data_IF_592742141242
#
_entry.id   IF_592742141242
#
_cell.length_a   1.000
_cell.length_b   1.000
_cell.length_c   1.000
_cell.angle_alpha   90.00
_cell.angle_beta   90.00
_cell.angle_gamma   90.00
#
_symmetry.space_group_name_H-M   'P 1'
#
loop_
_entity.id
_entity.type
_entity.pdbx_description
1 polymer ?
#
# COMPACT_ATOMS: atom_id res chain seq x y z
N UNK A 1 24.76 -17.11 -51.25
CA UNK A 1 24.55 -17.45 -50.00
C UNK A 1 24.92 -16.48 -48.87
N UNK A 2 23.91 -15.67 -48.92
CA UNK A 2 23.52 -14.21 -47.91
C UNK A 2 23.17 -14.48 -47.10
N UNK A 3 22.56 -15.78 -46.58
CA UNK A 3 21.55 -15.63 -45.55
C UNK A 3 21.60 -16.42 -44.38
N UNK A 4 23.21 -16.36 -43.79
CA UNK A 4 23.36 -17.37 -42.48
C UNK A 4 24.23 -16.32 -41.47
N UNK A 5 24.73 -14.97 -41.83
CA UNK A 5 25.61 -14.48 -41.47
C UNK A 5 25.05 -13.23 -40.58
N UNK A 6 23.89 -13.19 -40.64
CA UNK A 6 22.82 -11.67 -40.17
C UNK A 6 21.92 -12.12 -38.74
N UNK A 7 21.78 -13.43 -37.99
CA UNK A 7 21.08 -13.90 -36.99
C UNK A 7 21.96 -14.46 -35.82
N UNK A 8 22.70 -12.70 -35.42
CA UNK A 8 23.65 -12.66 -33.99
C UNK A 8 23.50 -11.42 -33.92
N UNK A 9 23.30 -10.62 -34.80
CA UNK A 9 22.59 -8.90 -34.13
C UNK A 9 21.72 -8.73 -33.64
N UNK A 10 20.55 -9.69 -33.49
CA UNK A 10 18.77 -9.50 -33.36
C UNK A 10 18.38 -10.07 -32.05
N UNK A 11 19.68 -10.34 -31.11
CA UNK A 11 19.37 -10.49 -29.81
C UNK A 11 19.78 -9.86 -28.74
N UNK A 12 20.73 -8.51 -28.52
CA UNK A 12 21.33 -7.60 -27.70
C UNK A 12 20.37 -6.75 -27.46
N UNK A 13 19.18 -6.63 -28.21
CA UNK A 13 17.92 -5.27 -28.00
C UNK A 13 16.69 -5.21 -27.27
N UNK A 14 16.87 -6.45 -26.61
CA UNK A 14 15.67 -7.16 -25.88
C UNK A 14 16.13 -7.13 -24.28
N UNK A 15 17.16 -6.99 -23.84
CA UNK A 15 17.67 -7.21 -22.31
C UNK A 15 17.54 -6.20 -21.17
N UNK A 16 16.54 -4.66 -22.13
CA UNK A 16 16.64 -4.06 -20.52
C UNK A 16 15.40 -3.31 -20.18
N UNK A 17 14.39 -4.44 -20.33
CA UNK A 17 12.85 -4.26 -20.02
C UNK A 17 13.15 -5.09 -18.18
N UNK A 18 14.66 -5.31 -17.37
CA UNK A 18 14.57 -5.73 -15.77
C UNK A 18 14.02 -4.27 -15.20
N UNK A 19 12.65 -4.21 -15.15
CA UNK A 19 11.89 -3.33 -14.50
C UNK A 19 12.82 -3.54 -13.03
N UNK A 20 13.27 -1.90 -13.04
CA UNK A 20 13.20 -2.09 -11.01
C UNK A 20 12.50 -1.66 -10.46
N UNK A 21 12.16 -2.32 -9.36
CA UNK A 21 11.00 -1.78 -8.79
C UNK A 21 11.32 -0.48 -8.17
N UNK A 22 11.38 0.56 -8.87
CA UNK A 22 11.35 1.96 -8.64
C UNK A 22 10.99 2.48 -7.05
N UNK A 23 11.12 2.10 -6.14
CA UNK A 23 10.76 2.65 -4.65
C UNK A 23 10.56 4.10 -5.09
N UNK A 24 9.23 4.01 -5.53
CA UNK A 24 8.73 5.61 -5.63
C UNK A 24 8.57 6.52 -3.86
N UNK A 25 9.69 7.12 -4.04
CA UNK A 25 9.52 7.94 -2.64
C UNK A 25 8.12 8.18 -2.20
N UNK A 26 7.75 7.63 -1.46
CA UNK A 26 6.65 7.39 -0.30
C UNK A 26 6.14 8.87 -0.06
N UNK A 27 4.75 9.56 0.21
CA UNK A 27 4.54 10.80 0.39
C UNK A 27 4.99 10.42 1.78
N UNK A 28 5.64 12.30 2.07
CA UNK A 28 5.74 12.70 3.46
C UNK A 28 4.53 12.78 3.99
N UNK A 29 4.25 12.55 4.98
CA UNK A 29 2.83 12.56 6.11
C UNK A 29 3.20 12.62 7.30
N UNK A 30 2.68 12.97 8.51
CA UNK A 30 2.45 13.52 9.72
C UNK A 30 1.45 11.72 10.35
N UNK A 31 2.28 11.18 10.85
CA UNK A 31 1.58 9.65 11.50
C UNK A 31 0.85 10.54 12.67
N UNK A 32 1.20 11.32 13.40
CA UNK A 32 -0.40 11.82 14.69
C UNK A 32 -1.20 12.70 14.21
N UNK A 33 -1.42 13.01 12.73
CA UNK A 33 -2.60 13.65 12.09
C UNK A 33 -3.06 12.88 11.62
N UNK A 34 -2.68 11.22 10.71
CA UNK A 34 -3.10 10.48 9.94
C UNK A 34 -3.82 9.77 11.32
N UNK A 35 -3.28 9.37 12.40
CA UNK A 35 -4.16 8.66 13.45
C UNK A 35 -5.83 9.51 13.74
N UNK A 36 -5.10 10.50 14.01
CA UNK A 36 -6.56 11.71 13.93
C UNK A 36 -7.58 11.18 12.53
N UNK A 37 -7.23 11.46 11.68
CA UNK A 37 -8.18 11.45 9.96
C UNK A 37 -8.88 9.68 10.56
N UNK A 38 -7.66 9.22 10.65
CA UNK A 38 -8.39 7.51 10.79
C UNK A 38 -9.47 7.32 11.74
N UNK A 39 -9.54 7.61 13.18
CA UNK A 39 -10.28 7.77 14.03
C UNK A 39 -11.08 8.79 13.42
N UNK A 40 -11.30 9.89 12.65
CA UNK A 40 -12.15 10.92 12.42
C UNK A 40 -13.50 10.21 11.84
N UNK A 41 -12.71 9.95 10.07
CA UNK A 41 -13.32 9.23 9.56
C UNK A 41 -14.17 8.02 9.41
N UNK A 42 -14.08 7.23 10.85
CA UNK A 42 -14.64 6.14 10.88
C UNK A 42 -13.77 5.05 10.31
N UNK A 43 -12.22 5.33 9.88
CA UNK A 43 -11.90 4.21 8.88
C UNK A 43 -11.47 2.70 9.97
N UNK A 44 -11.32 2.92 11.25
CA UNK A 44 -11.29 2.26 12.29
C UNK A 44 -12.09 0.79 12.28
N UNK A 45 -13.99 1.60 12.26
CA UNK A 45 -14.87 0.93 12.52
C UNK A 45 -14.88 -0.18 11.65
N UNK A 46 -14.30 -0.61 10.13
CA UNK A 46 -13.97 -1.56 9.56
C UNK A 46 -12.42 -1.82 9.44
N UNK A 47 -11.70 -1.71 9.57
CA UNK A 47 -10.18 -1.75 9.59
C UNK A 47 -9.42 -1.91 11.06
N UNK A 48 -10.05 -1.56 12.17
CA UNK A 48 -9.24 -1.70 13.33
C UNK A 48 -8.79 -0.53 13.49
N UNK A 49 -8.51 -0.41 15.11
CA UNK A 49 -7.98 1.05 15.76
C UNK A 49 -6.37 0.89 15.17
N UNK A 50 -5.60 -0.08 14.84
CA UNK A 50 -4.59 -0.15 14.65
C UNK A 50 -4.21 -0.94 12.94
N UNK A 51 -5.67 -0.26 12.57
CA UNK A 51 -5.19 -1.06 10.88
C UNK A 51 -5.19 -2.88 10.80
N UNK A 52 -5.70 -3.07 12.02
CA UNK A 52 -4.94 -4.74 12.09
C UNK A 52 -6.17 -5.81 11.09
N UNK A 53 -7.29 -4.79 10.48
CA UNK A 53 -8.14 -5.84 9.73
C UNK A 53 -9.35 -5.82 11.07
N UNK A 54 -10.29 -6.04 10.68
CA UNK A 54 -11.20 -7.13 11.09
C UNK A 54 -11.99 -8.47 10.58
N UNK A 55 -12.31 -9.48 11.10
CA UNK A 55 -12.96 -10.80 10.72
C UNK A 55 -13.67 -10.69 9.09
N UNK A 56 -14.70 -9.97 8.87
CA UNK A 56 -15.63 -9.06 8.61
C UNK A 56 -15.69 -8.37 7.40
N UNK A 57 -15.27 -6.98 8.40
CA UNK A 57 -15.95 -5.88 7.59
C UNK A 57 -14.50 -5.33 6.43
N UNK A 58 -12.72 -5.10 7.14
CA UNK A 58 -12.29 -4.99 6.67
C UNK A 58 -10.93 -5.57 6.56
N UNK A 59 -9.99 -5.72 5.54
CA UNK A 59 -8.74 -6.04 5.63
C UNK A 59 -7.64 -5.39 6.44
N UNK A 60 -6.51 -6.07 7.28
CA UNK A 60 -5.17 -5.43 7.65
C UNK A 60 -4.58 -4.53 6.41
N UNK A 61 -4.69 -2.96 7.03
CA UNK A 61 -3.68 -2.01 6.72
C UNK A 61 -2.39 -1.67 6.60
N UNK A 62 -1.76 -2.80 8.13
CA UNK A 62 -0.53 -2.56 8.37
C UNK A 62 0.08 -3.60 8.22
N UNK A 63 1.44 -3.55 7.52
CA UNK A 63 2.16 -2.22 6.70
C UNK A 63 1.17 -2.30 5.67
N UNK A 64 0.86 -0.95 5.62
CA UNK A 64 0.36 -0.24 4.34
C UNK A 64 0.86 -0.54 2.96
N UNK A 65 0.04 -1.34 1.93
CA UNK A 65 0.03 -1.33 0.53
C UNK A 65 0.71 0.22 0.18
N UNK A 66 1.76 0.22 -0.94
CA UNK A 66 2.39 1.66 -1.57
C UNK A 66 1.25 2.29 -1.62
N UNK A 67 1.68 3.22 -1.47
CA UNK A 67 1.00 4.85 -1.57
C UNK A 67 0.10 4.59 -2.53
N UNK A 68 0.43 4.84 -3.72
CA UNK A 68 -0.06 4.74 -4.79
C UNK A 68 -1.22 4.00 -5.18
N UNK A 69 -1.51 2.56 -4.80
CA UNK A 69 -2.15 1.65 -4.14
C UNK A 69 -3.21 1.98 -3.53
N UNK A 70 -2.51 2.66 -2.38
CA UNK A 70 -3.75 3.25 -1.16
C UNK A 70 -4.69 4.32 -1.14
N UNK A 71 -3.98 5.31 -2.27
CA UNK A 71 -4.73 6.62 -2.57
C UNK A 71 -5.54 5.62 -3.36
N UNK A 72 -5.13 4.68 -4.65
CA UNK A 72 -6.23 4.92 -5.65
C UNK A 72 -7.43 3.53 -4.97
N UNK A 73 -7.29 2.71 -4.11
CA UNK A 73 -8.46 1.99 -2.89
C UNK A 73 -8.93 3.30 -2.21
N UNK A 74 -8.70 4.15 -1.55
CA UNK A 74 -9.75 5.50 -1.13
C UNK A 74 -10.41 6.09 -2.07
N UNK A 75 -10.22 6.74 -2.82
CA UNK A 75 -10.48 6.95 -4.17
C UNK A 75 -11.52 6.05 -4.95
N UNK A 76 -11.29 4.79 -5.27
CA UNK A 76 -11.91 4.03 -6.47
C UNK A 76 -12.06 2.97 -5.46
N UNK A 77 -12.74 2.44 -4.63
CA UNK A 77 -12.94 1.57 -3.52
C UNK A 77 -13.65 0.45 -4.31
N UNK A 78 -13.19 -1.03 -3.31
CA UNK A 78 -13.69 -2.18 -3.74
C UNK A 78 -14.59 -2.60 -2.83
N UNK A 79 -15.84 -3.36 -3.16
CA UNK A 79 -16.32 -3.61 -2.39
C UNK A 79 -17.15 -2.93 -1.23
N UNK A 80 -17.49 -3.21 -0.25
CA UNK A 80 -18.58 -2.51 0.38
C UNK A 80 -17.39 -1.01 1.49
N UNK A 81 -16.30 -0.52 0.90
CA UNK A 81 -15.60 0.20 1.45
C UNK A 81 -16.36 1.60 0.60
N UNK A 82 -16.72 2.69 1.42
CA UNK A 82 -16.79 4.04 0.90
C UNK A 82 -15.98 4.32 -0.29
N UNK A 83 -16.32 5.29 -1.21
CA UNK A 83 -15.41 6.13 -1.73
C UNK A 83 -15.57 7.74 -1.52
N UNK A 84 -14.15 7.81 -1.02
CA UNK A 84 -13.62 9.14 -0.61
C UNK A 84 -13.22 10.17 -1.55
N UNK A 85 -13.77 10.73 -1.63
CA UNK A 85 -13.59 11.86 -2.98
C UNK A 85 -12.00 13.34 -2.48
N UNK A 86 -11.39 13.98 -2.68
CA UNK A 86 -10.34 14.65 -3.01
C UNK A 86 -11.23 15.53 -1.87
N UNK A 87 -12.43 16.56 -2.02
CA UNK A 87 -13.35 17.14 -0.99
C UNK A 87 -13.80 16.44 -0.28
N UNK A 88 -13.51 15.34 0.34
CA UNK A 88 -13.53 14.81 1.45
C UNK A 88 -12.56 14.13 2.47
N UNK A 89 -11.52 13.62 1.71
CA UNK A 89 -10.16 13.81 2.07
C UNK A 89 -9.37 14.40 1.45
N UNK A 90 -8.10 15.02 1.30
CA UNK A 90 -7.11 15.23 0.56
C UNK A 90 -6.23 14.76 0.76
N UNK A 91 -5.34 14.54 -0.96
CA UNK A 91 -4.53 13.34 -0.67
C UNK A 91 -3.27 13.44 0.45
N UNK A 92 -3.38 14.40 0.78
CA UNK A 92 -1.97 15.22 2.23
C UNK A 92 -3.32 14.09 3.39
N UNK A 93 -4.22 14.64 3.37
CA UNK A 93 -4.64 13.97 4.80
C UNK A 93 -4.55 11.93 4.37
N UNK A 94 -4.57 11.66 3.35
CA UNK A 94 -4.44 10.62 2.45
C UNK A 94 -2.97 9.65 3.08
N UNK A 95 -1.98 11.24 2.97
CA UNK A 95 -0.51 9.88 2.81
C UNK A 95 -0.47 10.61 4.98
N UNK A 96 -1.04 11.15 5.36
CA UNK A 96 -0.97 11.29 7.15
C UNK A 96 -1.45 9.78 7.34
N UNK A 97 -2.61 9.92 7.23
CA UNK A 97 -3.32 8.34 7.65
C UNK A 97 -1.84 7.25 6.93
N UNK A 98 -1.25 7.24 5.45
CA UNK A 98 -0.46 6.45 4.78
C UNK A 98 0.96 6.41 6.31
N UNK A 99 1.35 7.14 6.61
CA UNK A 99 2.14 7.47 7.48
C UNK A 99 1.98 6.65 8.97
N UNK A 100 0.51 7.02 9.59
CA UNK A 100 0.37 6.00 10.78
C UNK A 100 0.17 4.85 10.58
N UNK A 101 -0.39 4.55 9.14
CA UNK A 101 -0.16 2.76 9.58
C UNK A 101 0.86 1.94 9.26
N UNK A 102 1.67 3.14 8.36
CA UNK A 102 3.45 2.58 8.53
C UNK A 102 4.13 2.76 9.53
N UNK A 103 3.74 3.57 10.70
CA UNK A 103 4.54 3.55 12.29
C UNK A 103 3.97 2.56 12.82
N UNK A 104 2.89 1.58 12.79
CA UNK A 104 2.57 0.77 13.64
C UNK A 104 3.06 -0.53 13.72
N UNK A 105 3.43 -0.65 14.70
CA UNK A 105 4.97 -2.16 14.82
C UNK A 105 4.72 -3.22 13.77
N UNK A 106 5.00 -3.77 13.11
CA UNK A 106 4.36 -5.83 12.86
C UNK A 106 4.55 -6.18 14.09
N UNK A 107 3.16 -7.16 13.55
CA UNK A 107 2.89 -7.87 14.83
C UNK A 107 4.51 -8.88 14.29
N UNK A 108 4.27 -9.79 15.71
CA UNK A 108 5.06 -10.69 16.00
C UNK A 108 4.86 -11.89 15.21
N UNK A 109 6.43 -12.80 14.48
CA UNK A 109 6.06 -13.97 14.03
C UNK A 109 4.84 -14.98 15.11
N UNK A 110 3.31 -15.52 14.60
CA UNK A 110 2.87 -16.39 15.77
C UNK A 110 4.15 -17.09 16.19
N UNK A 111 5.08 -18.15 15.37
CA UNK A 111 5.58 -19.01 16.10
C UNK A 111 6.59 -18.77 16.79
N UNK A 112 7.18 -17.43 16.76
CA UNK A 112 8.02 -16.47 18.20
C UNK A 112 7.18 -16.12 19.57
N UNK A 113 5.92 -16.44 19.48
CA UNK A 113 5.43 -16.67 20.61
C UNK A 113 4.81 -17.74 21.16
N UNK A 114 5.88 -17.94 22.66
CA UNK A 114 5.77 -19.56 23.05
C UNK A 114 4.54 -19.61 23.88
N UNK A 115 3.46 -18.83 23.41
CA UNK A 115 2.23 -18.73 24.44
C UNK A 115 1.35 -19.18 22.96
N UNK A 116 1.44 -19.30 21.68
CA UNK A 116 1.00 -19.85 21.06
C UNK A 116 1.43 -21.18 20.28
N UNK A 117 2.86 -22.19 20.61
CA UNK A 117 3.02 -23.25 20.58
C UNK A 117 2.29 -24.53 21.07
#
# INVERSE_FOLDING_TARGET
>A
MIMVRNILIAAAAFALLAGGASAQNEPKGDAKAGATHFQKLGCYSCHGIWGQGTLRDGPRLNPPMPYPALLAQVRTPRYEMPPYTESQISDQAVADIYAYLASIPKAPDPKSIKLLQ
#
